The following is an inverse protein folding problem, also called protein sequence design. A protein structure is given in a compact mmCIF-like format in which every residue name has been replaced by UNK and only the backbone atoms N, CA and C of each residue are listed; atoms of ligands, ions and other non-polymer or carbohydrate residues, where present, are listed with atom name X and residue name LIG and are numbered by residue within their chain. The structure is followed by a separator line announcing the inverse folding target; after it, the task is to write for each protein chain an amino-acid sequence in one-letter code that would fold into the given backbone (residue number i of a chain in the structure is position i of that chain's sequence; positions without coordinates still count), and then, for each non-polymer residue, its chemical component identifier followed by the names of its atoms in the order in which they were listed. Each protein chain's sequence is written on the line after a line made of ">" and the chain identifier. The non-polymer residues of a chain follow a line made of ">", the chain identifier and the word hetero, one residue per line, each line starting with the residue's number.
data_IF_922806282561
#
_entry.id   IF_922806282561
#
_cell.length_a   1.000
_cell.length_b   1.000
_cell.length_c   1.000
_cell.angle_alpha   90.00
_cell.angle_beta   90.00
_cell.angle_gamma   90.00
#
_symmetry.space_group_name_H-M   'P 1'
#
loop_
_entity.id
_entity.type
_entity.pdbx_description
1 polymer ?
#
# COMPACT_ATOMS: atom_id res chain seq x y z
N UNK A 1 -2.92 1.34 -12.49
CA UNK A 1 -2.87 1.71 -13.83
C UNK A 1 -1.47 1.32 -13.87
N UNK A 2 -0.55 1.00 -15.21
CA UNK A 2 0.56 0.74 -15.70
C UNK A 2 1.71 2.07 -15.65
N UNK A 3 2.83 1.55 -15.28
CA UNK A 3 4.65 1.99 -14.98
C UNK A 3 4.03 3.40 -15.86
N UNK A 4 4.54 4.05 -15.31
CA UNK A 4 4.70 5.61 -16.05
C UNK A 4 3.12 6.43 -16.34
N UNK A 5 2.00 5.80 -15.75
CA UNK A 5 0.49 6.61 -16.05
C UNK A 5 0.38 8.03 -14.56
N UNK A 6 1.31 8.10 -14.52
CA UNK A 6 1.04 9.45 -13.09
C UNK A 6 0.58 9.16 -11.66
N UNK A 7 0.53 7.84 -11.33
CA UNK A 7 -0.11 7.39 -9.92
C UNK A 7 0.87 8.22 -9.52
N UNK A 8 2.72 7.94 -9.37
CA UNK A 8 3.78 8.52 -8.07
C UNK A 8 3.63 10.26 -7.99
N UNK A 9 3.43 10.95 -9.59
CA UNK A 9 2.74 11.88 -9.65
C UNK A 9 1.57 12.88 -8.68
N UNK A 10 0.63 12.02 -9.13
CA UNK A 10 -0.51 11.98 -7.85
C UNK A 10 -0.44 12.40 -6.24
N UNK A 11 0.45 10.78 -6.49
CA UNK A 11 0.97 10.54 -5.03
C UNK A 11 1.47 12.09 -3.95
N UNK A 12 2.55 12.00 -5.21
CA UNK A 12 3.50 13.66 -4.63
C UNK A 12 2.09 14.87 -4.79
N UNK A 13 1.38 15.59 -5.44
CA UNK A 13 0.54 16.17 -5.39
C UNK A 13 -0.40 16.44 -4.21
N UNK A 14 -0.66 14.77 -3.54
CA UNK A 14 -1.60 14.71 -2.61
C UNK A 14 -1.03 14.86 -1.19
N UNK A 15 0.73 14.75 -1.03
CA UNK A 15 1.65 14.85 -0.11
C UNK A 15 2.20 16.16 -0.61
N UNK A 16 1.87 17.00 -1.19
CA UNK A 16 2.67 18.32 -1.10
C UNK A 16 4.42 18.70 -1.71
N UNK A 17 4.60 17.47 -2.03
CA UNK A 17 6.11 17.74 -2.70
C UNK A 17 5.99 17.88 -4.29
N UNK A 18 5.06 18.38 -4.73
CA UNK A 18 4.73 18.84 -6.06
C UNK A 18 3.79 19.88 -5.96
N UNK A 19 3.64 21.01 -6.36
CA UNK A 19 2.69 21.76 -6.23
C UNK A 19 1.80 21.52 -7.85
N UNK A 20 0.47 21.84 -7.63
CA UNK A 20 -0.57 21.71 -8.77
C UNK A 20 -0.40 22.55 -9.33
N UNK A 21 -0.67 22.58 -10.76
CA UNK A 21 -0.13 23.50 -11.54
C UNK A 21 -1.86 24.16 -11.75
N UNK A 22 -3.14 23.56 -11.57
CA UNK A 22 -4.45 24.29 -11.47
C UNK A 22 -5.12 22.56 -10.27
N UNK A 23 -6.06 23.38 -10.55
CA UNK A 23 -7.41 22.62 -9.48
C UNK A 23 -6.96 22.78 -8.11
N UNK A 24 -8.02 21.87 -6.81
CA UNK A 24 -7.77 22.02 -5.30
C UNK A 24 -7.37 20.48 -5.67
N UNK A 25 -6.47 20.50 -3.86
CA UNK A 25 -6.89 19.28 -3.28
C UNK A 25 -7.96 19.60 -1.65
N UNK A 26 -8.60 18.59 -1.74
CA UNK A 26 -10.05 19.43 -0.67
C UNK A 26 -9.25 17.91 0.18
N UNK A 27 -9.32 18.20 1.96
CA UNK A 27 -9.20 17.54 2.92
C UNK A 27 -9.86 17.36 3.93
N UNK A 28 -11.13 17.09 4.28
CA UNK A 28 -11.84 17.03 5.64
C UNK A 28 -12.48 18.52 5.53
N UNK A 29 -12.93 18.47 4.04
CA UNK A 29 -13.67 19.98 3.68
C UNK A 29 -12.54 21.20 3.68
N UNK A 30 -11.48 20.78 3.87
CA UNK A 30 -10.50 21.88 3.97
C UNK A 30 -9.92 21.86 2.35
N UNK A 31 -9.40 23.24 2.02
CA UNK A 31 -8.15 23.23 1.06
C UNK A 31 -6.76 23.15 1.55
N UNK A 32 -6.30 22.41 0.83
CA UNK A 32 -4.63 21.62 1.60
C UNK A 32 -4.09 22.06 0.06
N UNK A 33 -4.47 22.61 -0.75
CA UNK A 33 -3.42 22.94 -1.95
C UNK A 33 -1.78 23.18 -1.99
N UNK A 34 -2.18 24.27 -1.17
CA UNK A 34 -0.85 25.03 -0.93
C UNK A 34 -0.07 24.91 0.61
N UNK A 35 -1.18 23.81 1.12
CA UNK A 35 -0.32 23.67 3.09
C UNK A 35 1.13 22.65 2.45
N UNK A 36 2.32 22.91 3.16
CA UNK A 36 3.61 22.36 3.02
C UNK A 36 3.19 20.83 3.68
N UNK A 37 4.07 20.12 2.92
CA UNK A 37 3.44 18.13 3.65
C UNK A 37 3.99 18.20 4.83
N UNK A 38 4.87 18.77 5.53
CA UNK A 38 4.51 19.00 6.85
C UNK A 38 3.53 19.17 8.15
N UNK A 39 2.84 19.69 7.11
CA UNK A 39 1.45 20.29 8.02
C UNK A 39 0.08 19.61 7.61
N UNK A 40 0.63 18.58 6.77
CA UNK A 40 -0.99 18.20 6.21
C UNK A 40 -1.09 16.55 7.08
N UNK A 41 -0.18 16.60 7.96
CA UNK A 41 -0.19 15.40 8.68
C UNK A 41 -0.57 14.05 7.81
N UNK A 42 0.12 14.03 6.44
CA UNK A 42 0.00 12.21 5.89
C UNK A 42 1.08 11.81 5.74
N UNK A 43 1.13 10.67 5.97
CA UNK A 43 2.32 10.11 6.29
C UNK A 43 2.69 8.98 5.13
N UNK A 44 4.09 8.49 4.66
CA UNK A 44 3.77 7.74 3.11
C UNK A 44 5.11 6.81 3.18
N UNK A 45 4.77 5.31 2.86
CA UNK A 45 5.72 4.12 2.92
C UNK A 45 6.10 4.35 1.55
N UNK A 46 7.17 4.62 1.08
CA UNK A 46 7.75 4.75 -0.10
C UNK A 46 8.03 2.98 -0.38
N UNK A 47 8.51 2.65 -2.10
CA UNK A 47 8.88 1.73 -2.64
C UNK A 47 9.98 1.12 -2.11
N UNK A 48 11.18 1.86 -1.82
CA UNK A 48 12.02 1.18 -1.36
C UNK A 48 12.13 1.07 0.64
N UNK A 49 11.17 1.69 1.18
CA UNK A 49 10.68 1.28 2.66
C UNK A 49 11.52 2.96 3.39
N UNK A 50 12.62 3.39 2.23
CA UNK A 50 13.41 4.63 2.87
C UNK A 50 13.53 4.69 4.54
N UNK A 51 14.10 3.18 5.07
CA UNK A 51 14.91 2.81 6.17
C UNK A 51 15.84 3.45 6.37
N UNK A 52 16.72 4.02 8.06
CA UNK A 52 17.61 4.59 8.17
C UNK A 52 18.99 3.60 8.11
N UNK A 53 19.74 3.40 7.34
CA UNK A 53 20.61 2.16 7.81
C UNK A 53 21.41 2.35 8.80
N UNK A 54 22.08 3.25 9.42
CA UNK A 54 22.86 3.16 10.22
C UNK A 54 21.69 3.08 11.55
N UNK A 55 20.53 2.91 11.38
CA UNK A 55 19.87 2.58 12.85
C UNK A 55 19.28 1.33 12.80
N UNK A 56 18.92 0.90 14.04
CA UNK A 56 18.40 -0.60 14.38
C UNK A 56 17.09 -0.39 14.01
N UNK A 57 16.12 -1.42 14.07
CA UNK A 57 14.39 -1.26 14.11
C UNK A 57 14.03 -0.69 14.88
N UNK A 58 14.49 -0.72 16.09
CA UNK A 58 13.21 0.12 17.22
C UNK A 58 13.93 1.85 16.72
N UNK A 59 15.06 2.06 16.67
CA UNK A 59 15.59 3.47 16.48
C UNK A 59 14.94 3.76 15.24
N UNK A 60 14.51 3.09 13.63
CA UNK A 60 13.39 3.57 12.79
C UNK A 60 12.16 3.87 13.24
N UNK A 61 11.42 2.52 13.78
CA UNK A 61 10.27 2.58 14.54
C UNK A 61 10.32 3.92 15.30
N UNK A 62 10.98 4.55 16.58
CA UNK A 62 10.50 5.59 16.90
C UNK A 62 11.17 6.61 15.96
N UNK A 63 12.27 6.61 15.23
CA UNK A 63 12.77 8.03 14.40
C UNK A 63 11.76 9.56 14.96
N UNK A 64 10.71 9.48 14.31
CA UNK A 64 9.93 10.81 14.10
C UNK A 64 9.41 11.19 16.14
N UNK A 65 9.31 10.46 16.64
CA UNK A 65 8.85 10.72 17.83
C UNK A 65 9.97 11.15 18.64
N UNK A 66 11.45 11.29 18.13
CA UNK A 66 12.17 12.72 18.72
C UNK A 66 12.17 13.81 18.52
N UNK A 67 11.05 14.66 17.35
CA UNK A 67 10.75 15.64 17.04
C UNK A 67 8.82 15.98 17.93
N UNK A 68 8.29 14.62 18.18
CA UNK A 68 6.90 14.61 18.35
C UNK A 68 6.62 13.87 19.71
N UNK A 69 7.29 14.04 20.29
CA UNK A 69 7.45 12.78 21.82
C UNK A 69 6.39 12.63 22.18
N UNK A 70 5.34 13.57 22.37
CA UNK A 70 3.83 13.54 22.80
C UNK A 70 2.93 12.16 21.60
N UNK A 71 3.32 12.18 20.34
CA UNK A 71 2.17 12.02 19.64
C UNK A 71 1.72 10.23 19.93
N UNK A 72 2.67 9.64 20.31
CA UNK A 72 2.81 7.85 20.81
C UNK A 72 3.23 8.06 21.86
N UNK A 73 2.43 7.35 23.30
CA UNK A 73 2.87 6.98 24.17
C UNK A 73 4.01 5.76 23.60
N UNK A 74 4.24 4.92 24.67
CA UNK A 74 5.54 4.35 24.89
C UNK A 74 4.78 2.54 24.54
N UNK A 75 3.22 2.57 25.35
CA UNK A 75 2.47 1.52 25.11
C UNK A 75 1.89 1.19 23.67
N UNK A 76 1.89 2.23 23.17
CA UNK A 76 1.08 2.20 21.56
C UNK A 76 2.33 2.42 20.79
N UNK A 77 3.80 2.38 20.89
CA UNK A 77 4.25 2.00 20.04
C UNK A 77 4.68 0.61 20.04
N UNK A 78 4.61 -0.26 21.33
CA UNK A 78 4.75 -1.68 21.69
C UNK A 78 3.52 -2.19 20.81
N UNK A 79 2.54 -1.58 21.13
CA UNK A 79 1.50 -2.40 20.69
C UNK A 79 1.58 -2.33 18.49
N UNK A 80 2.20 -1.50 18.55
CA UNK A 80 2.29 -1.24 17.16
C UNK A 80 4.01 -2.66 16.45
N UNK A 81 4.50 -2.64 17.28
CA UNK A 81 5.67 -3.33 17.39
C UNK A 81 4.76 -5.22 17.33
N UNK A 82 4.11 -5.34 18.46
CA UNK A 82 3.34 -6.61 18.39
C UNK A 82 2.72 -7.01 17.29
N UNK A 83 1.62 -6.02 16.93
CA UNK A 83 0.95 -6.23 15.70
C UNK A 83 1.48 -6.50 14.29
N UNK A 84 3.02 -5.98 14.44
CA UNK A 84 4.08 -6.14 12.95
C UNK A 84 4.57 -7.01 13.01
N UNK A 85 4.71 -8.19 14.22
CA UNK A 85 5.42 -9.05 14.49
C UNK A 85 6.89 -8.72 14.71
N UNK A 86 7.59 -7.75 15.13
CA UNK A 86 8.43 -7.07 14.96
C UNK A 86 9.57 -7.36 16.74
N UNK A 87 8.91 -7.60 17.37
CA UNK A 87 9.24 -8.04 18.93
C UNK A 87 10.84 -8.77 18.87
N UNK A 88 11.39 -9.57 18.11
CA UNK A 88 12.60 -10.38 17.84
C UNK A 88 13.20 -9.54 17.29
N UNK A 89 13.25 -8.20 16.48
CA UNK A 89 14.04 -7.52 15.29
C UNK A 89 14.08 -7.01 16.10
N UNK A 90 14.25 -6.29 17.23
CA UNK A 90 14.22 -4.76 17.63
C UNK A 90 15.52 -4.23 17.43
N UNK A 91 16.49 -5.10 17.95
CA UNK A 91 18.23 -4.78 17.92
C UNK A 91 18.53 -4.81 16.59
N UNK A 92 17.91 -5.83 15.43
CA UNK A 92 19.03 -5.85 14.42
C UNK A 92 19.05 -4.43 13.88
N UNK A 93 19.93 -4.36 12.77
CA UNK A 93 19.85 -3.57 11.42
C UNK A 93 19.20 -3.77 10.23
N UNK A 94 19.03 -2.87 10.15
CA UNK A 94 18.16 -2.96 8.96
C UNK A 94 18.94 -3.73 7.43
N UNK A 95 20.00 -3.84 7.26
CA UNK A 95 20.67 -4.80 6.21
C UNK A 95 20.44 -6.37 6.43
N UNK A 96 20.05 -6.43 7.77
CA UNK A 96 19.79 -7.93 8.41
C UNK A 96 18.31 -8.07 8.11
N UNK A 97 17.60 -7.93 7.93
CA UNK A 97 15.97 -7.92 7.45
C UNK A 97 15.55 -8.48 5.87
N UNK A 98 14.47 -9.11 5.72
CA UNK A 98 14.19 -9.49 4.93
C UNK A 98 13.57 -8.64 3.94
N UNK A 99 12.67 -8.34 2.68
CA UNK A 99 12.01 -7.08 2.11
C UNK A 99 10.60 -6.91 3.39
N UNK A 100 9.80 -8.15 3.61
CA UNK A 100 8.96 -8.29 3.77
C UNK A 100 9.00 -7.71 6.03
N UNK A 101 10.15 -7.70 6.01
CA UNK A 101 10.28 -7.27 7.63
C UNK A 101 10.73 -5.70 7.34
N UNK A 102 11.27 -5.48 6.09
CA UNK A 102 11.76 -4.35 6.03
C UNK A 102 10.74 -3.48 5.84
N UNK A 103 9.37 -3.84 5.29
CA UNK A 103 8.34 -3.44 4.64
C UNK A 103 7.54 -2.86 6.42
N UNK A 104 7.37 -4.34 7.17
CA UNK A 104 6.60 -3.60 8.41
C UNK A 104 7.47 -2.69 9.61
N UNK A 105 8.72 -2.82 8.88
CA UNK A 105 9.21 -1.56 9.91
C UNK A 105 8.84 -0.26 9.15
N UNK A 106 9.09 -0.20 8.44
CA UNK A 106 8.66 1.35 7.53
C UNK A 106 7.07 1.13 7.68
N UNK A 107 6.16 0.19 7.98
CA UNK A 107 4.55 0.75 8.55
C UNK A 107 4.83 1.16 10.03
N UNK A 108 5.10 0.35 10.97
CA UNK A 108 5.28 0.08 11.99
C UNK A 108 5.86 1.78 12.40
N UNK A 109 6.81 2.78 11.69
CA UNK A 109 7.41 3.60 11.60
C UNK A 109 6.45 5.22 11.35
N UNK A 110 5.86 4.56 10.24
CA UNK A 110 4.24 5.32 9.90
C UNK A 110 3.50 5.39 10.54
N UNK A 111 3.24 4.24 11.24
CA UNK A 111 2.44 4.17 12.40
C UNK A 111 2.10 5.09 13.54
N UNK A 112 3.43 4.86 14.15
CA UNK A 112 4.01 5.68 15.47
C UNK A 112 3.61 7.01 15.46
N UNK A 113 3.30 7.50 14.22
CA UNK A 113 3.37 8.93 13.82
C UNK A 113 1.90 9.42 13.84
N UNK A 114 0.85 8.61 14.01
CA UNK A 114 -0.09 9.03 14.19
C UNK A 114 -0.98 9.31 12.11
N UNK A 115 -0.61 9.15 11.61
CA UNK A 115 -1.49 9.77 10.15
C UNK A 115 -2.53 9.98 10.28
N UNK A 116 -2.77 10.94 9.53
CA UNK A 116 -4.55 11.80 9.45
C UNK A 116 -4.67 10.90 7.95
N UNK A 117 -3.65 10.68 6.85
CA UNK A 117 -3.79 9.99 5.87
C UNK A 117 -2.56 8.79 5.45
N UNK A 118 -2.74 7.53 5.51
CA UNK A 118 -1.87 6.39 4.93
C UNK A 118 -1.27 6.48 3.65
N UNK A 119 -0.16 6.76 3.14
CA UNK A 119 0.12 6.77 1.29
C UNK A 119 1.38 5.13 1.39
N UNK A 120 0.78 4.92 0.38
CA UNK A 120 1.31 3.10 0.09
C UNK A 120 1.77 3.64 -1.05
N UNK A 121 3.02 3.56 -1.29
CA UNK A 121 3.64 3.30 -2.93
C UNK A 121 4.23 1.82 -2.99
N UNK A 122 3.77 1.11 -3.91
CA UNK A 122 3.70 -0.29 -4.21
C UNK A 122 4.30 -0.93 -3.38
N UNK A 123 3.24 -1.13 -2.06
CA UNK A 123 3.95 -1.80 -0.94
C UNK A 123 3.98 -3.00 -1.08
N UNK A 124 3.37 -3.70 -1.93
CA UNK A 124 3.60 -5.17 -1.66
C UNK A 124 4.48 -5.69 -2.95
N UNK A 125 5.30 -5.22 -3.86
CA UNK A 125 5.99 -4.97 -5.21
C UNK A 125 6.83 -6.21 -5.40
N UNK A 126 7.36 -5.57 -3.85
CA UNK A 126 9.23 -6.73 -3.69
C UNK A 126 9.16 -8.04 -2.82
N UNK A 127 7.24 -8.39 -2.87
CA UNK A 127 7.08 -9.13 -1.49
C UNK A 127 6.38 -10.81 -1.94
N UNK A 128 7.17 -12.24 -2.01
CA UNK A 128 6.70 -13.63 -2.41
C UNK A 128 5.06 -13.72 -2.17
N UNK A 129 4.93 -14.63 -2.59
CA UNK A 129 3.40 -14.63 -2.52
C UNK A 129 2.55 -15.51 -0.78
N UNK A 130 3.09 -15.97 -0.23
CA UNK A 130 2.59 -15.81 0.69
C UNK A 130 3.13 -14.60 2.30
N UNK A 131 4.19 -13.88 2.47
CA UNK A 131 4.73 -13.08 2.61
C UNK A 131 3.48 -11.46 2.21
N UNK A 132 3.18 -11.83 0.96
CA UNK A 132 2.80 -10.46 -0.12
C UNK A 132 1.24 -10.97 0.93
N UNK A 133 0.46 -12.28 1.13
CA UNK A 133 -0.99 -12.03 1.66
C UNK A 133 -0.80 -11.66 3.13
N UNK A 134 -0.13 -12.46 3.59
CA UNK A 134 0.30 -11.48 5.39
C UNK A 134 0.49 -10.37 5.33
N UNK A 135 1.07 -9.55 4.79
CA UNK A 135 0.82 -8.18 4.47
C UNK A 135 -0.21 -7.32 4.09
N UNK A 136 -0.89 -7.49 3.46
CA UNK A 136 -2.40 -7.48 2.84
C UNK A 136 -3.08 -7.61 3.76
N UNK A 137 -3.55 -8.76 4.60
CA UNK A 137 -4.15 -8.62 5.61
C UNK A 137 -4.16 -7.78 6.22
N UNK A 138 -2.83 -7.39 7.25
CA UNK A 138 -2.18 -6.84 7.92
C UNK A 138 -2.62 -4.67 7.59
N UNK A 139 -1.89 -4.98 6.48
CA UNK A 139 -2.34 -3.49 5.84
C UNK A 139 -4.30 -3.33 6.13
N UNK A 140 -5.17 -4.11 5.63
CA UNK A 140 -6.60 -4.21 6.20
C UNK A 140 -7.13 -4.26 7.59
N UNK A 141 -6.30 -4.54 8.00
CA UNK A 141 -6.58 -4.82 9.42
C UNK A 141 -6.36 -3.54 10.04
N UNK A 142 -5.08 -2.44 9.75
CA UNK A 142 -4.22 -1.74 10.63
C UNK A 142 -5.34 -0.64 10.13
N UNK A 143 -5.68 -0.30 9.05
CA UNK A 143 -6.72 0.33 8.12
C UNK A 143 -7.80 0.38 8.70
N UNK A 144 -8.74 -0.59 8.66
CA UNK A 144 -9.90 -0.58 9.60
C UNK A 144 -9.68 -0.34 10.99
N UNK A 145 -8.97 -0.78 11.70
CA UNK A 145 -9.05 -0.86 13.18
C UNK A 145 -8.93 0.37 13.68
N UNK A 146 -8.01 1.58 13.23
CA UNK A 146 -7.40 2.83 13.01
C UNK A 146 -8.48 3.71 12.73
N UNK A 147 -9.88 3.20 11.85
CA UNK A 147 -10.57 4.20 10.65
C UNK A 147 -9.47 4.30 9.80
N UNK A 148 -8.13 4.53 9.48
CA UNK A 148 -7.31 5.35 8.51
C UNK A 148 -8.16 5.16 7.28
N UNK A 149 -7.89 6.43 6.69
CA UNK A 149 -7.50 6.81 4.82
C UNK A 149 -6.60 6.33 4.42
N UNK A 150 -6.62 5.36 3.77
CA UNK A 150 -5.78 4.71 3.21
C UNK A 150 -5.48 5.20 1.31
N UNK A 151 -4.82 5.38 0.73
CA UNK A 151 -4.21 5.72 -0.62
C UNK A 151 -3.12 4.68 -0.87
N UNK A 152 -3.74 3.28 -1.41
CA UNK A 152 -2.26 2.56 -1.86
C UNK A 152 -2.32 2.72 -3.77
N UNK A 153 -1.19 2.89 -4.05
CA UNK A 153 -0.65 2.77 -5.60
C UNK A 153 -0.09 1.20 -5.96
N UNK A 154 -0.48 0.95 -6.49
CA UNK A 154 -0.23 -0.60 -7.29
C UNK A 154 0.13 0.01 -8.64
N UNK A 155 0.59 -1.42 -9.36
CA UNK A 155 0.21 -1.33 -10.83
C UNK A 155 -0.47 -2.81 -11.23
N UNK A 156 -0.61 -3.68 -10.03
CA UNK A 156 -1.69 -4.87 -10.16
C UNK A 156 -2.97 -4.84 -9.61
N UNK A 157 -3.81 -5.07 -10.47
CA UNK A 157 -5.34 -4.93 -10.68
C UNK A 157 -5.66 -6.34 -9.54
N UNK A 158 -5.12 -6.57 -8.92
CA UNK A 158 -6.21 -7.49 -8.23
C UNK A 158 -5.40 -7.19 -6.51
N UNK A 159 -4.57 -6.89 -6.71
CA UNK A 159 -4.46 -5.86 -5.16
C UNK A 159 -5.40 -4.69 -5.22
N UNK A 160 -5.42 -3.72 -6.09
CA UNK A 160 -6.80 -2.59 -6.17
C UNK A 160 -7.54 -3.05 -6.02
N UNK A 161 -8.28 -4.22 -7.24
CA UNK A 161 -9.69 -4.56 -6.41
C UNK A 161 -9.58 -5.45 -4.41
N UNK A 162 -8.90 -6.02 -4.25
CA UNK A 162 -8.90 -6.81 -3.09
C UNK A 162 -8.17 -5.99 -2.12
N UNK A 163 -7.84 -4.89 -2.54
CA UNK A 163 -7.45 -3.96 -0.91
C UNK A 163 -8.26 -3.06 -0.92
N UNK A 164 -9.03 -2.43 -1.46
CA UNK A 164 -9.40 -0.92 -1.68
C UNK A 164 -11.40 -1.18 -1.73
N UNK A 165 -11.58 -0.10 -0.92
CA UNK A 165 -13.15 0.03 -1.42
C UNK A 165 -13.42 1.13 -2.61
N UNK A 166 -12.51 1.93 -3.15
CA UNK A 166 -12.77 2.65 -4.35
C UNK A 166 -11.45 2.33 -5.15
N UNK A 167 -11.46 1.96 -6.35
CA UNK A 167 -10.36 2.07 -7.18
C UNK A 167 -10.20 3.33 -8.38
N UNK A 168 -9.25 4.37 -8.29
CA UNK A 168 -9.15 4.87 -9.16
C UNK A 168 -8.29 4.78 -10.21
N UNK A 169 -8.60 4.42 -11.98
CA UNK A 169 -7.43 3.41 -12.58
C UNK A 169 -7.38 4.68 -13.55
N UNK A 170 -5.77 5.08 -13.47
CA UNK A 170 -5.02 6.28 -14.22
C UNK A 170 -4.61 5.29 -15.69
N UNK A 171 -4.56 6.18 -16.69
CA UNK A 171 -4.03 5.80 -17.88
C UNK A 171 -3.36 7.21 -18.46
N UNK A 172 -2.09 6.92 -18.91
CA UNK A 172 -1.60 8.32 -19.82
C UNK A 172 -1.82 9.21 -19.02
N UNK A 173 -1.90 9.90 -17.70
CA UNK A 173 -2.35 11.39 -17.07
C UNK A 173 -4.00 11.62 -16.90
N UNK A 174 -4.88 10.13 -17.44
CA UNK A 174 -5.79 10.66 -17.45
C UNK A 174 -6.40 9.55 -16.60
N UNK A 175 -7.77 10.00 -15.98
CA UNK A 175 -8.76 9.37 -15.08
C UNK A 175 -9.56 8.43 -15.83
N UNK A 176 -9.08 6.95 -16.08
CA UNK A 176 -10.09 6.28 -16.95
C UNK A 176 -11.15 5.62 -16.46
N UNK A 177 -11.00 5.38 -14.87
CA UNK A 177 -12.53 4.67 -14.23
C UNK A 177 -12.27 5.12 -12.76
N UNK A 178 -13.61 5.56 -12.06
CA UNK A 178 -13.12 5.87 -10.90
C UNK A 178 -14.74 5.04 -10.37
N UNK A 179 -14.44 4.39 -9.29
CA UNK A 179 -15.57 3.71 -8.65
C UNK A 179 -15.32 2.37 -7.64
N UNK A 180 -16.55 1.27 -7.37
CA UNK A 180 -15.85 0.44 -6.17
C UNK A 180 -15.32 -0.75 -7.13
N UNK A 181 -14.74 -1.95 -6.74
CA UNK A 181 -14.24 -2.68 -7.28
C UNK A 181 -15.07 -3.78 -7.82
N UNK A 182 -16.58 -4.14 -7.59
CA UNK A 182 -17.71 -4.66 -8.40
C UNK A 182 -18.33 -3.67 -9.46
N UNK A 183 -18.00 -2.66 -9.65
CA UNK A 183 -18.44 -1.62 -11.06
C UNK A 183 -17.50 -1.54 -11.65
N UNK A 184 -15.69 -1.88 -11.11
CA UNK A 184 -14.80 -1.83 -12.18
C UNK A 184 -15.00 -3.07 -13.19
N UNK A 185 -15.30 -4.10 -12.36
CA UNK A 185 -15.91 -5.76 -13.30
C UNK A 185 -16.73 -5.86 -13.77
N UNK A 186 -18.00 -5.25 -13.53
CA UNK A 186 -19.38 -5.53 -13.94
C UNK A 186 -19.41 -4.45 -14.95
N UNK A 187 -18.73 -3.15 -15.08
CA UNK A 187 -18.91 -2.03 -16.15
C UNK A 187 -17.73 -1.50 -16.53
N UNK A 188 -16.95 -2.13 -17.11
CA UNK A 188 -16.07 -1.65 -17.21
C UNK A 188 -15.91 -0.35 -18.37
N UNK A 189 -15.82 1.04 -18.31
CA UNK A 189 -16.07 2.37 -19.33
C UNK A 189 -15.27 2.28 -20.38
N UNK A 190 -14.23 1.78 -20.66
CA UNK A 190 -13.85 1.77 -21.96
C UNK A 190 -12.55 0.59 -22.33
N UNK A 191 -12.27 0.10 -23.47
CA UNK A 191 -11.46 -0.45 -23.47
C UNK A 191 -10.32 -1.48 -22.74
N UNK A 192 -9.58 -0.31 -22.45
CA UNK A 192 -8.20 0.06 -21.97
C UNK A 192 -8.58 -0.33 -20.06
N UNK A 193 -9.25 -0.57 -19.45
CA UNK A 193 -9.88 -0.55 -18.79
C UNK A 193 -10.32 -2.35 -18.69
N UNK A 194 -11.25 -2.81 -19.53
CA UNK A 194 -11.44 -4.17 -19.96
C UNK A 194 -9.91 -4.80 -20.34
N UNK A 195 -9.45 -4.27 -20.47
CA UNK A 195 -7.96 -4.84 -20.85
C UNK A 195 -6.74 -5.04 -19.69
N UNK A 196 -7.12 -3.35 -19.30
CA UNK A 196 -5.49 -3.67 -18.31
C UNK A 196 -6.16 -4.56 -16.68
N UNK A 197 -7.52 -4.45 -16.32
CA UNK A 197 -7.88 -5.09 -15.29
C UNK A 197 -8.45 -6.55 -15.60
N UNK A 198 -9.32 -6.72 -16.60
CA UNK A 198 -10.17 -7.96 -16.64
C UNK A 198 -9.52 -9.50 -16.80
N UNK A 199 -8.63 -8.57 -18.83
CA UNK A 199 -8.13 -9.29 -19.37
C UNK A 199 -6.38 -10.49 -18.70
N UNK A 200 -6.03 -9.25 -17.45
CA UNK A 200 -5.12 -9.49 -16.81
C UNK A 200 -5.54 -10.78 -15.40
N UNK A 201 -6.52 -10.65 -15.01
CA UNK A 201 -7.64 -11.53 -13.99
C UNK A 201 -7.89 -12.90 -14.92
N UNK A 202 -8.67 -12.82 -15.93
CA UNK A 202 -9.44 -14.04 -16.58
C UNK A 202 -7.87 -14.52 -17.18
N UNK A 203 -7.04 -14.17 -17.52
CA UNK A 203 -5.50 -14.91 -17.53
C UNK A 203 -5.51 -15.76 -16.28
N UNK A 204 -4.69 -15.22 -14.93
CA UNK A 204 -4.49 -16.07 -13.82
C UNK A 204 -5.41 -16.69 -13.86
N UNK A 205 -6.64 -16.88 -13.49
CA UNK A 205 -7.84 -17.42 -13.63
C UNK A 205 -7.53 -18.37 -14.19
N UNK A 206 -7.12 -18.22 -15.24
CA UNK A 206 -7.58 -19.52 -16.52
C UNK A 206 -6.12 -20.28 -16.19
N UNK A 207 -4.91 -20.00 -15.91
CA UNK A 207 -3.26 -20.26 -15.63
C UNK A 207 -3.65 -21.38 -14.03
N UNK A 208 -4.50 -20.79 -13.17
CA UNK A 208 -4.64 -21.71 -12.28
C UNK A 208 -5.77 -22.76 -12.14
N UNK A 209 -7.05 -22.65 -13.07
CA UNK A 209 -7.47 -23.94 -13.30
C UNK A 209 -6.73 -24.50 -14.03
N UNK A 210 -6.16 -24.58 -14.83
CA UNK A 210 -5.43 -25.54 -15.87
C UNK A 210 -4.44 -26.16 -14.71
N UNK A 211 -3.45 -25.90 -13.74
CA UNK A 211 -2.83 -26.34 -12.87
C UNK A 211 -3.91 -27.44 -11.86
N UNK A 212 -4.85 -27.00 -11.72
CA UNK A 212 -5.82 -28.04 -11.12
C UNK A 212 -6.19 -29.47 -11.84
N UNK A 213 -6.62 -29.00 -13.30
CA UNK A 213 -7.17 -29.62 -13.70
C UNK A 213 -6.19 -31.06 -14.35
N UNK A 214 -5.08 -30.39 -14.35
CA UNK A 214 -3.92 -31.37 -14.97
C UNK A 214 -3.83 -32.06 -13.96
N UNK A 215 -3.74 -31.93 -12.35
CA UNK A 215 -3.62 -33.07 -11.21
C UNK A 215 -4.65 -33.59 -10.77
N UNK A 216 -5.60 -33.36 -11.45
CA UNK A 216 -7.20 -34.21 -11.33
C UNK A 216 -7.24 -35.52 -12.50
N UNK A 217 -6.31 -35.43 -13.28
CA UNK A 217 -5.89 -36.44 -14.63
C UNK A 217 -5.25 -37.16 -14.62
N UNK A 218 -4.42 -36.93 -13.97
CA UNK A 218 -2.98 -37.71 -13.10
C UNK A 218 -3.34 -38.95 -12.19
N UNK A 219 -4.44 -38.22 -11.37
CA UNK A 219 -4.80 -39.00 -10.09
C UNK A 219 -5.78 -40.25 -10.68
N UNK A 220 -6.73 -40.18 -11.41
CA UNK A 220 -7.35 -41.20 -12.54
C UNK A 220 -6.49 -42.37 -13.08
N UNK A 221 -5.34 -41.88 -13.37
CA UNK A 221 -4.64 -42.85 -14.20
C UNK A 221 -3.59 -43.73 -13.37
N UNK A 222 -3.81 -43.34 -11.99
CA UNK A 222 -3.26 -44.51 -11.27
C UNK A 222 -4.14 -44.87 -10.33
N UNK A 223 -5.14 -45.36 -10.89
CA UNK A 223 -5.67 -46.71 -10.01
C UNK A 223 -6.09 -47.67 -10.82
#
# INVERSE_FOLDING_TARGET
>A
GPSGCGKTTLLNLVLGLTPADSGEIIFDGKDITNVPMEERGFNIVFQDYALFPNLNVYKNITYGLKNKPDISTKEEVDEFIDLLGLREHLDKKIEQLSGGQKQRVALARTMVMKPKILLLDEPLSALDGVIKESIKEKIKEIARDLHLTTIIVTHDPEEALTLSDKVLIVNKGCISQYGAPQEIITRPQNNFVKEFILNQLEIKKNNIFALFQQNMSTSMQAV
#
